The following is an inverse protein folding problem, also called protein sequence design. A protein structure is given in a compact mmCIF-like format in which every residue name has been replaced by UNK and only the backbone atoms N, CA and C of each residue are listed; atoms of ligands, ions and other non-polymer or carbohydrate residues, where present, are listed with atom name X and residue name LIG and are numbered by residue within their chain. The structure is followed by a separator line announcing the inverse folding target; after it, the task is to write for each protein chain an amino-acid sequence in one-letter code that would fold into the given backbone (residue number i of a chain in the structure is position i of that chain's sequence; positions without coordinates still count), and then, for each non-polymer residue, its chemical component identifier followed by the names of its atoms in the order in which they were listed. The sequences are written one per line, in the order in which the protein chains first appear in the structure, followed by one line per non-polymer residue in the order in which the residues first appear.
data_IF_606095500483
#
_entry.id   IF_606095500483
#
_cell.length_a   1.000
_cell.length_b   1.000
_cell.length_c   1.000
_cell.angle_alpha   90.00
_cell.angle_beta   90.00
_cell.angle_gamma   90.00
#
_symmetry.space_group_name_H-M   'P 1'
#
loop_
_entity.id
_entity.type
_entity.pdbx_description
1 polymer ?
#
# COMPACT_ATOMS: atom_id res chain seq x y z
N UNK A 1 10.70 20.12 6.76
CA UNK A 1 9.88 21.42 5.68
C UNK A 1 7.99 20.34 5.71
N UNK A 2 6.73 21.65 6.31
CA UNK A 2 5.84 21.24 6.54
C UNK A 2 5.04 19.60 5.48
N UNK A 3 4.91 18.77 6.15
CA UNK A 3 3.66 17.74 5.95
C UNK A 3 2.28 18.13 5.69
N UNK A 4 2.33 19.40 6.80
CA UNK A 4 1.00 19.70 7.24
C UNK A 4 0.53 20.93 6.08
N UNK A 5 1.64 21.35 4.92
CA UNK A 5 1.76 22.60 4.16
C UNK A 5 1.26 21.76 2.74
N UNK A 6 2.06 20.50 2.36
CA UNK A 6 1.81 19.19 1.72
C UNK A 6 -0.05 18.99 1.69
N UNK A 7 -0.44 18.06 2.66
CA UNK A 7 -1.70 18.10 3.11
C UNK A 7 -2.66 18.92 2.76
N UNK A 8 -2.67 20.64 3.53
CA UNK A 8 -3.60 21.59 3.18
C UNK A 8 -3.06 21.87 1.70
N UNK A 9 -2.34 21.61 0.65
CA UNK A 9 -2.08 22.17 -0.99
C UNK A 9 -3.08 20.81 -1.37
N UNK A 10 -2.98 19.81 -0.74
CA UNK A 10 -3.57 18.83 -1.71
C UNK A 10 -5.03 18.94 -1.22
N UNK A 11 -5.55 18.72 0.01
CA UNK A 11 -6.49 18.91 0.05
C UNK A 11 -7.71 20.14 -0.63
N UNK A 12 -7.01 21.35 -0.59
CA UNK A 12 -7.08 22.39 -1.62
C UNK A 12 -7.77 21.67 -2.81
N UNK A 13 -6.74 21.72 -3.36
CA UNK A 13 -6.88 21.26 -5.22
C UNK A 13 -7.70 20.01 -5.20
N UNK A 14 -7.76 18.80 -4.11
CA UNK A 14 -8.42 17.88 -4.44
C UNK A 14 -9.99 18.43 -4.58
N UNK A 15 -10.25 19.23 -3.59
CA UNK A 15 -11.48 20.09 -3.31
C UNK A 15 -11.44 20.70 -4.38
N UNK A 16 -11.07 21.51 -5.09
CA UNK A 16 -11.46 22.27 -6.56
C UNK A 16 -11.56 21.27 -7.68
N UNK A 17 -11.08 20.14 -7.48
CA UNK A 17 -11.17 19.28 -8.65
C UNK A 17 -12.08 18.35 -8.61
N UNK A 18 -13.06 18.25 -7.70
CA UNK A 18 -13.98 17.09 -7.35
C UNK A 18 -13.49 15.78 -7.31
N UNK A 19 -12.00 15.70 -6.40
CA UNK A 19 -11.19 14.55 -6.33
C UNK A 19 -10.98 14.16 -5.11
N UNK A 20 -11.39 12.92 -4.29
CA UNK A 20 -11.52 12.68 -2.64
C UNK A 20 -10.11 12.66 -2.09
N UNK A 21 -10.23 13.58 -1.01
CA UNK A 21 -8.98 13.07 0.05
C UNK A 21 -8.59 11.71 0.26
N UNK A 22 -8.01 11.18 -0.62
CA UNK A 22 -7.38 9.62 0.33
C UNK A 22 -7.93 8.61 -1.21
N UNK A 23 -7.71 7.65 -0.87
CA UNK A 23 -7.73 6.23 -1.46
C UNK A 23 -9.68 6.13 -2.20
N UNK A 24 -9.68 6.19 -3.17
CA UNK A 24 -10.95 5.67 -3.81
C UNK A 24 -11.03 4.33 -3.63
N UNK A 25 -10.28 3.22 -3.92
CA UNK A 25 -10.49 2.16 -3.80
C UNK A 25 -9.19 1.19 -3.31
N UNK A 26 -9.49 0.42 -2.70
CA UNK A 26 -8.37 -0.74 -1.57
C UNK A 26 -8.68 -1.85 -2.15
N UNK A 27 -8.16 -2.57 -2.69
CA UNK A 27 -8.04 -3.93 -2.62
C UNK A 27 -6.45 -4.56 -1.70
N UNK A 28 -7.22 -5.90 -0.67
CA UNK A 28 -6.39 -6.72 -0.33
C UNK A 28 -5.97 -7.92 -0.65
N UNK A 29 -5.10 -8.24 -0.89
CA UNK A 29 -4.92 -9.85 -1.22
C UNK A 29 -3.63 -10.57 -0.44
N UNK A 30 -5.06 -11.62 0.07
CA UNK A 30 -4.08 -12.20 1.32
C UNK A 30 -3.80 -13.87 0.79
N UNK A 31 -2.00 -13.95 0.66
CA UNK A 31 -1.54 -15.05 0.74
C UNK A 31 -1.20 -16.01 1.48
N UNK A 32 -1.66 -17.63 1.32
CA UNK A 32 -1.52 -18.34 2.73
C UNK A 32 -1.19 -19.31 2.03
N UNK A 33 -0.47 -20.42 2.44
CA UNK A 33 -0.18 -21.78 2.43
C UNK A 33 -0.96 -22.82 2.59
N UNK A 34 -1.53 -23.60 1.42
CA UNK A 34 -2.58 -24.89 1.58
C UNK A 34 -2.13 -25.62 2.97
N UNK A 35 -2.94 -25.76 3.67
CA UNK A 35 -2.93 -26.97 5.13
C UNK A 35 -1.86 -28.29 4.71
N UNK A 36 -0.66 -27.87 5.73
CA UNK A 36 -0.32 -29.28 5.86
C UNK A 36 0.92 -29.43 4.90
N UNK A 37 0.92 -27.96 4.14
CA UNK A 37 2.56 -27.34 3.84
C UNK A 37 3.26 -27.07 4.24
N UNK A 38 3.17 -26.68 5.32
CA UNK A 38 3.47 -25.63 6.34
C UNK A 38 3.99 -26.63 7.77
N UNK A 39 5.15 -26.72 8.05
CA UNK A 39 6.04 -27.22 9.16
C UNK A 39 5.26 -26.46 10.84
N UNK A 40 4.69 -26.09 10.62
CA UNK A 40 3.96 -25.30 11.41
C UNK A 40 2.79 -26.27 12.69
N UNK A 41 3.21 -27.02 13.67
CA UNK A 41 1.24 -27.82 14.28
C UNK A 41 0.69 -26.97 14.52
N UNK A 42 -0.58 -27.10 14.30
CA UNK A 42 -1.79 -26.39 14.61
C UNK A 42 -1.82 -25.22 13.71
N UNK A 43 -1.40 -25.29 12.35
CA UNK A 43 -2.03 -24.69 11.48
C UNK A 43 -3.47 -24.00 10.79
N UNK A 44 -4.55 -24.97 11.46
CA UNK A 44 -5.97 -24.70 11.65
C UNK A 44 -6.63 -23.82 12.42
N UNK A 45 -6.03 -23.42 13.67
CA UNK A 45 -6.69 -22.99 14.66
C UNK A 45 -5.81 -21.48 14.84
N UNK A 46 -4.75 -21.57 14.67
CA UNK A 46 -3.80 -20.31 15.03
C UNK A 46 -3.22 -19.37 14.10
N UNK A 47 -3.56 -20.11 12.52
CA UNK A 47 -3.43 -19.07 10.98
C UNK A 47 -4.64 -18.78 10.58
N UNK A 48 -5.49 -19.67 10.66
CA UNK A 48 -6.86 -19.52 9.71
C UNK A 48 -8.01 -18.37 10.83
N UNK A 49 -8.00 -18.40 12.00
CA UNK A 49 -8.44 -17.43 12.82
C UNK A 49 -7.94 -15.99 12.79
N UNK A 50 -6.53 -15.85 12.82
CA UNK A 50 -6.27 -14.67 12.38
C UNK A 50 -6.47 -13.98 11.01
N UNK A 51 -6.23 -14.80 10.03
CA UNK A 51 -6.45 -14.89 8.44
C UNK A 51 -8.11 -13.97 8.14
N UNK A 52 -8.51 -14.92 9.18
CA UNK A 52 -10.16 -14.60 8.64
C UNK A 52 -10.75 -13.16 9.83
N UNK A 53 -10.21 -12.79 10.98
CA UNK A 53 -9.74 -11.89 11.75
C UNK A 53 -9.59 -10.40 10.90
N UNK A 54 -8.31 -10.77 10.63
CA UNK A 54 -7.69 -9.84 9.45
C UNK A 54 -8.25 -9.36 8.08
N UNK A 55 -8.77 -10.72 7.66
CA UNK A 55 -10.17 -10.03 6.40
C UNK A 55 -11.00 -9.36 7.35
N UNK A 56 -11.48 -9.86 8.41
CA UNK A 56 -12.87 -8.80 8.46
C UNK A 56 -12.39 -7.62 9.33
N UNK A 57 -11.41 -7.11 9.51
CA UNK A 57 -10.74 -6.21 10.01
C UNK A 57 -10.95 -4.73 8.85
N UNK A 58 -10.72 -5.89 7.63
CA UNK A 58 -10.12 -4.73 6.31
C UNK A 58 -11.74 -5.19 5.85
N UNK A 59 -12.25 -5.91 5.65
CA UNK A 59 -13.59 -5.84 5.08
C UNK A 59 -14.84 -5.38 5.65
N UNK A 60 -14.94 -5.25 6.86
CA UNK A 60 -16.16 -4.57 7.88
C UNK A 60 -15.81 -3.19 8.65
N UNK A 61 -14.33 -3.20 9.17
CA UNK A 61 -13.99 -2.27 9.46
C UNK A 61 -13.49 -1.16 9.00
N UNK A 62 -12.55 -1.46 7.48
CA UNK A 62 -12.26 -0.29 6.50
C UNK A 62 -13.05 -0.59 5.33
N UNK A 63 -14.01 -1.33 5.18
CA UNK A 63 -14.85 -1.54 3.68
C UNK A 63 -13.70 -1.72 1.90
N UNK A 64 -12.57 -2.43 2.67
CA UNK A 64 -11.80 -2.91 1.47
C UNK A 64 -11.97 -4.00 0.69
N UNK A 65 -11.95 -4.05 -0.51
CA UNK A 65 -12.13 -5.63 -0.85
C UNK A 65 -11.04 -6.44 -0.80
N UNK A 66 -11.20 -7.43 -0.66
CA UNK A 66 -10.67 -8.69 -0.07
C UNK A 66 -10.80 -9.88 -0.66
N UNK A 67 -9.71 -10.51 -0.91
CA UNK A 67 -9.25 -11.72 -1.81
C UNK A 67 -8.56 -12.58 -1.09
N UNK A 68 -8.52 -13.65 -0.82
CA UNK A 68 -7.89 -14.91 0.39
C UNK A 68 -7.49 -15.67 -1.25
N UNK A 69 -6.37 -15.80 -1.52
CA UNK A 69 -5.76 -17.08 -2.63
C UNK A 69 -4.71 -17.75 -1.39
N UNK A 70 -5.14 -19.63 -1.53
CA UNK A 70 -4.48 -20.48 -0.85
C UNK A 70 -3.66 -20.62 -2.12
N UNK A 71 -1.96 -21.01 -1.28
CA UNK A 71 -1.07 -21.73 -2.39
C UNK A 71 -1.09 -23.05 -2.42
N UNK A 72 -0.91 -24.16 -2.98
CA UNK A 72 -0.11 -25.49 -3.12
C UNK A 72 0.59 -26.23 -3.77
N UNK A 73 1.20 -26.79 -3.36
CA UNK A 73 2.57 -27.75 -4.14
C UNK A 73 2.01 -28.76 -4.95
N UNK A 74 0.75 -29.00 -5.23
CA UNK A 74 0.85 -29.85 -6.82
C UNK A 74 0.42 -29.18 -8.04
N UNK A 75 0.44 -28.27 -7.92
CA UNK A 75 1.05 -27.56 -9.56
C UNK A 75 2.25 -26.44 -8.76
N UNK A 76 2.95 -25.67 -9.72
CA UNK A 76 4.27 -24.74 -9.28
C UNK A 76 3.52 -23.97 -8.25
N UNK A 77 3.98 -23.77 -7.17
CA UNK A 77 3.43 -22.36 -6.28
C UNK A 77 4.18 -21.41 -6.93
N UNK A 78 4.83 -21.16 -7.44
CA UNK A 78 5.25 -19.53 -8.31
C UNK A 78 4.58 -19.41 -9.54
N UNK A 79 3.85 -20.12 -10.35
CA UNK A 79 2.93 -19.61 -11.09
C UNK A 79 1.37 -19.44 -10.37
N UNK A 80 1.12 -19.71 -9.28
CA UNK A 80 -0.20 -19.88 -8.73
C UNK A 80 0.63 -18.28 -7.93
N UNK A 81 1.40 -17.91 -7.36
CA UNK A 81 1.80 -16.86 -6.72
C UNK A 81 1.65 -15.79 -7.70
N UNK A 82 2.32 -15.61 -9.13
CA UNK A 82 2.93 -14.65 -9.73
C UNK A 82 0.98 -14.70 -10.67
N UNK A 83 0.26 -15.65 -10.85
CA UNK A 83 -1.17 -15.44 -10.91
C UNK A 83 -1.92 -14.75 -10.31
N UNK A 84 -2.17 -14.98 -9.01
CA UNK A 84 -2.68 -14.32 -7.86
C UNK A 84 -2.40 -12.49 -8.24
N UNK A 85 -1.49 -12.46 -8.04
CA UNK A 85 -0.76 -11.22 -7.98
C UNK A 85 -1.54 -10.62 -9.40
N UNK A 86 -1.47 -11.18 -10.51
CA UNK A 86 -1.34 -10.54 -11.63
C UNK A 86 -2.96 -10.34 -12.22
N UNK A 87 -4.18 -11.51 -11.63
CA UNK A 87 -5.80 -11.62 -11.03
C UNK A 87 -6.06 -10.11 -10.51
N UNK A 88 -5.73 -10.25 -9.29
CA UNK A 88 -4.99 -9.13 -8.43
C UNK A 88 -5.56 -7.76 -8.66
N UNK A 89 -4.22 -7.72 -9.82
CA UNK A 89 -3.57 -6.42 -10.77
C UNK A 89 -4.77 -5.75 -11.96
N UNK A 90 -4.51 -7.12 -12.64
CA UNK A 90 -5.03 -6.90 -13.80
C UNK A 90 -6.09 -7.77 -14.39
N UNK A 91 -6.81 -8.35 -14.33
CA UNK A 91 -7.42 -9.43 -15.12
C UNK A 91 -6.51 -10.12 -16.43
N UNK A 92 -5.20 -9.87 -16.14
CA UNK A 92 -4.39 -10.97 -17.57
C UNK A 92 -2.71 -11.09 -17.00
N UNK A 93 -2.48 -12.39 -17.34
CA UNK A 93 -1.40 -12.68 -18.00
C UNK A 93 0.23 -13.04 -17.26
N UNK A 94 0.97 -13.97 -17.67
CA UNK A 94 1.89 -15.04 -17.25
C UNK A 94 3.29 -14.20 -17.42
N UNK A 95 3.99 -14.13 -16.66
CA UNK A 95 5.61 -14.80 -16.65
C UNK A 95 6.09 -15.49 -16.01
N UNK A 96 6.93 -16.37 -16.98
CA UNK A 96 7.80 -17.19 -16.62
C UNK A 96 9.12 -17.26 -15.59
N UNK A 97 10.02 -17.85 -14.95
CA UNK A 97 10.78 -17.39 -14.28
C UNK A 97 12.39 -18.26 -14.12
N UNK A 98 13.34 -18.02 -14.01
CA UNK A 98 15.03 -18.79 -14.14
C UNK A 98 15.19 -18.78 -12.09
N UNK A 99 15.85 -20.09 -12.47
CA UNK A 99 16.03 -20.86 -10.61
C UNK A 99 17.30 -19.98 -10.28
N UNK A 100 17.47 -19.62 -9.08
CA UNK A 100 18.57 -19.41 -8.60
C UNK A 100 18.56 -20.47 -7.16
N UNK A 101 19.95 -20.70 -7.07
CA UNK A 101 20.39 -21.80 -6.06
C UNK A 101 20.76 -21.38 -4.97
N UNK A 102 20.08 -21.64 -3.69
CA UNK A 102 20.25 -21.17 -2.19
C UNK A 102 20.25 -22.55 -1.56
N UNK A 103 20.67 -22.78 -0.28
CA UNK A 103 20.99 -24.03 0.63
C UNK A 103 19.28 -24.56 0.96
N UNK A 104 18.81 -23.41 0.98
CA UNK A 104 17.06 -23.98 0.49
C UNK A 104 16.51 -23.59 -0.68
N UNK A 105 15.73 -24.33 -1.45
CA UNK A 105 15.41 -23.96 -2.87
C UNK A 105 13.76 -23.63 -2.37
N UNK A 106 13.30 -22.24 -2.35
CA UNK A 106 12.21 -21.72 -2.47
C UNK A 106 11.34 -22.27 -3.19
N UNK A 107 10.07 -22.96 -2.99
CA UNK A 107 9.38 -23.59 -4.07
C UNK A 107 8.41 -22.27 -4.57
N UNK A 108 8.46 -21.24 -4.18
CA UNK A 108 8.05 -19.92 -4.92
C UNK A 108 9.07 -18.43 -4.24
N UNK A 109 9.25 -17.71 -4.84
CA UNK A 109 10.22 -16.16 -4.68
C UNK A 109 9.45 -15.16 -4.80
N UNK A 110 9.14 -14.69 -3.88
CA UNK A 110 8.75 -12.98 -3.34
C UNK A 110 8.99 -12.04 -4.60
N UNK A 111 10.09 -12.13 -4.79
CA UNK A 111 11.23 -10.87 -5.31
C UNK A 111 11.04 -11.15 -6.96
N UNK A 112 10.47 -12.32 -7.59
CA UNK A 112 9.65 -12.19 -8.91
C UNK A 112 8.14 -11.56 -9.06
N UNK A 113 7.92 -12.45 -8.04
CA UNK A 113 5.86 -12.04 -8.04
C UNK A 113 5.99 -10.59 -7.55
N UNK A 114 6.84 -9.88 -6.84
CA UNK A 114 6.90 -8.24 -6.85
C UNK A 114 6.94 -7.45 -8.44
N UNK A 115 7.97 -8.33 -8.82
CA UNK A 115 8.26 -7.22 -10.32
C UNK A 115 7.09 -6.74 -11.05
N UNK A 116 6.17 -7.37 -11.03
CA UNK A 116 5.01 -7.24 -11.46
C UNK A 116 4.44 -5.90 -10.62
N UNK A 117 4.46 -5.79 -8.78
CA UNK A 117 4.11 -4.77 -8.36
C UNK A 117 4.24 -3.57 -8.51
N UNK A 118 5.95 -3.55 -8.78
CA UNK A 118 6.98 -3.01 -8.98
C UNK A 118 7.41 -2.07 -10.40
N UNK A 119 6.20 -2.70 -11.53
CA UNK A 119 6.32 -2.67 -12.68
C UNK A 119 6.09 -1.06 -13.14
N UNK A 120 6.92 -0.11 -13.27
CA UNK A 120 6.75 1.58 -13.87
C UNK A 120 6.38 1.27 -15.55
N UNK A 121 6.83 0.58 -16.75
CA UNK A 121 6.01 0.76 -17.73
C UNK A 121 4.55 1.08 -18.05
N UNK A 122 4.61 1.57 -19.40
CA UNK A 122 2.85 2.45 -19.91
C UNK A 122 2.66 0.49 -19.68
N UNK A 123 1.53 0.41 -18.29
CA UNK A 123 0.75 -0.77 -18.51
C UNK A 123 0.83 -1.32 -16.77
N UNK A 124 1.72 -0.57 -15.79
CA UNK A 124 1.95 -0.85 -15.23
C UNK A 124 0.97 -0.51 -13.96
N UNK A 125 1.07 -0.55 -12.40
CA UNK A 125 0.22 0.04 -11.56
C UNK A 125 0.36 0.90 -10.90
N UNK A 126 -0.85 1.88 -11.19
CA UNK A 126 -0.36 3.42 -10.91
C UNK A 126 -1.16 3.50 -9.13
N UNK A 127 -1.17 2.44 -8.40
CA UNK A 127 -1.42 2.09 -7.27
C UNK A 127 0.02 1.93 -6.12
N UNK A 128 -0.65 3.28 -4.99
CA UNK A 128 0.33 2.59 -3.74
C UNK A 128 0.30 1.57 -3.40
N UNK A 129 1.26 0.88 -3.00
CA UNK A 129 1.15 -0.75 -2.63
C UNK A 129 1.71 -0.65 -1.27
N UNK A 130 1.18 -1.28 -0.09
CA UNK A 130 1.66 -1.53 1.38
C UNK A 130 1.83 -3.33 1.16
N UNK A 131 2.71 -3.84 1.32
CA UNK A 131 3.28 -5.13 1.59
C UNK A 131 3.20 -5.45 3.26
N UNK A 132 2.35 -6.41 3.44
CA UNK A 132 2.11 -6.42 4.65
C UNK A 132 2.85 -8.48 4.86
N UNK A 133 4.50 -8.16 5.24
CA UNK A 133 4.72 -9.43 5.52
C UNK A 133 4.80 -10.30 7.02
N UNK A 134 4.39 -11.58 7.17
CA UNK A 134 4.05 -12.49 8.50
C UNK A 134 5.17 -13.35 7.71
N UNK A 135 6.34 -13.55 7.90
CA UNK A 135 7.36 -14.46 7.58
C UNK A 135 8.60 -13.81 8.18
N UNK A 136 9.19 -15.19 8.33
CA UNK A 136 10.91 -14.91 8.81
C UNK A 136 11.62 -14.76 7.42
N UNK A 137 12.16 -13.93 7.52
CA UNK A 137 13.75 -13.05 6.82
C UNK A 137 12.91 -11.95 5.80
N UNK A 138 11.59 -11.80 6.32
CA UNK A 138 10.64 -10.41 5.52
C UNK A 138 11.65 -9.43 4.50
N UNK A 139 12.55 -9.34 5.82
CA UNK A 139 13.26 -7.56 5.89
C UNK A 139 14.82 -7.98 5.20
N UNK A 140 15.02 -9.21 4.24
CA UNK A 140 15.56 -8.99 3.14
C UNK A 140 15.66 -9.03 1.70
N UNK A 141 14.35 -8.52 1.58
CA UNK A 141 13.88 -7.98 0.42
C UNK A 141 13.99 -6.35 0.42
N UNK A 142 15.41 -6.10 0.44
CA UNK A 142 15.09 -4.40 0.24
C UNK A 142 15.96 -4.29 -1.37
N UNK A 143 15.32 -3.32 -1.86
CA UNK A 143 15.63 -2.79 -3.38
C UNK A 143 15.19 -1.39 -3.13
N UNK A 144 16.08 -0.69 -3.43
CA UNK A 144 16.13 0.86 -3.90
C UNK A 144 16.04 1.04 -5.17
N UNK A 145 14.77 1.76 -5.91
CA UNK A 145 14.79 2.39 -7.07
C UNK A 145 14.57 3.79 -7.09
N UNK A 146 15.13 4.82 -7.84
CA UNK A 146 14.98 5.99 -8.17
C UNK A 146 14.09 6.91 -8.52
N UNK A 147 12.93 6.35 -9.27
CA UNK A 147 12.12 6.93 -10.25
C UNK A 147 10.37 6.95 -10.29
N UNK A 148 9.92 7.10 -8.75
CA UNK A 148 8.81 6.79 -8.51
C UNK A 148 7.58 8.25 -8.17
N UNK A 149 6.54 8.23 -8.90
CA UNK A 149 5.15 9.21 -8.42
C UNK A 149 4.44 8.48 -7.36
N UNK A 150 4.69 6.87 -7.02
CA UNK A 150 3.92 6.30 -6.24
C UNK A 150 4.55 5.70 -5.39
N UNK A 151 4.01 5.58 -4.15
CA UNK A 151 4.21 5.07 -2.74
C UNK A 151 4.23 3.53 -2.46
N UNK A 152 5.13 2.94 -2.22
CA UNK A 152 5.54 1.84 -1.84
C UNK A 152 6.04 1.16 -0.36
N UNK A 153 5.62 0.73 -0.02
CA UNK A 153 6.15 0.49 1.54
C UNK A 153 6.29 -0.98 2.40
N UNK A 154 6.79 -1.52 2.89
CA UNK A 154 6.94 -3.08 3.16
C UNK A 154 6.87 -2.92 4.61
N UNK A 155 5.72 -3.27 5.39
CA UNK A 155 5.93 -3.86 6.86
C UNK A 155 6.36 -5.13 7.26
N UNK A 156 7.22 -5.88 8.09
CA UNK A 156 7.66 -7.05 7.89
C UNK A 156 7.71 -7.40 9.12
N UNK A 157 7.78 -9.03 9.56
CA UNK A 157 6.86 -9.06 10.99
C UNK A 157 8.59 -9.42 11.76
N UNK A 158 9.68 -9.00 11.28
CA UNK A 158 10.95 -9.22 11.81
C UNK A 158 12.09 -8.72 10.93
N UNK A 159 13.14 -8.09 11.84
CA UNK A 159 14.36 -7.82 11.33
C UNK A 159 14.84 -8.73 10.41
N UNK A 160 15.92 -7.95 9.71
CA UNK A 160 16.90 -9.01 8.79
C UNK A 160 17.53 -10.07 9.40
N UNK A 161 17.27 -11.70 9.20
CA UNK A 161 17.92 -12.27 8.59
C UNK A 161 17.45 -13.12 10.68
N UNK A 162 16.22 -12.68 11.24
CA UNK A 162 15.83 -12.94 11.99
C UNK A 162 14.27 -14.02 11.96
N UNK A 163 14.16 -14.99 12.66
CA UNK A 163 12.36 -15.89 12.94
C UNK A 163 11.57 -15.17 13.65
N UNK A 164 10.62 -14.98 13.05
CA UNK A 164 9.31 -15.10 13.58
C UNK A 164 8.81 -15.71 14.46
N UNK A 165 7.99 -15.43 15.50
CA UNK A 165 7.39 -16.17 16.36
C UNK A 165 6.24 -17.11 15.83
N UNK A 166 5.92 -18.58 16.00
CA UNK A 166 4.83 -18.86 15.19
C UNK A 166 3.14 -18.45 16.04
N UNK A 167 2.63 -18.41 15.09
CA UNK A 167 1.12 -18.03 14.74
C UNK A 167 0.74 -17.76 16.74
N UNK A 168 -0.57 -16.86 17.48
CA UNK A 168 -0.81 -16.64 18.63
C UNK A 168 -0.22 -15.38 19.16
N UNK A 169 -0.45 -14.85 20.39
CA UNK A 169 -0.35 -14.08 21.09
C UNK A 169 1.21 -13.28 20.69
N UNK A 170 2.04 -13.62 20.53
CA UNK A 170 3.27 -12.69 20.41
C UNK A 170 3.46 -12.80 18.47
N UNK A 171 2.21 -13.63 17.80
CA UNK A 171 2.75 -13.04 16.20
C UNK A 171 2.58 -11.99 15.89
N UNK A 172 3.13 -11.64 14.75
CA UNK A 172 3.13 -10.08 14.03
C UNK A 172 1.30 -9.72 13.66
N UNK A 173 0.75 -10.90 13.43
CA UNK A 173 -0.34 -11.15 12.54
C UNK A 173 -1.40 -10.59 13.87
N UNK A 174 -1.15 -11.43 14.82
CA UNK A 174 -2.06 -11.11 16.03
C UNK A 174 -1.65 -9.34 16.79
N UNK A 175 -0.73 -9.15 16.55
CA UNK A 175 -0.15 -7.57 17.21
C UNK A 175 -0.77 -6.74 16.32
N UNK A 176 -0.75 -6.88 15.00
CA UNK A 176 -1.04 -5.97 13.63
C UNK A 176 -2.68 -6.23 13.73
N UNK A 177 -3.50 -6.76 13.66
CA UNK A 177 -5.03 -7.08 14.18
C UNK A 177 -5.53 -5.87 15.15
N UNK A 178 -4.70 -6.34 16.60
CA UNK A 178 -5.15 -5.62 17.74
C UNK A 178 -4.26 -4.11 17.43
N UNK A 179 -3.59 -3.72 17.06
CA UNK A 179 -3.10 -2.11 16.64
C UNK A 179 -4.02 -1.79 15.46
N UNK A 180 -4.52 -2.42 14.51
CA UNK A 180 -5.52 -2.15 13.45
C UNK A 180 -7.12 -1.82 14.07
N UNK A 181 -7.56 -2.23 14.68
CA UNK A 181 -8.98 -2.33 15.46
C UNK A 181 -8.89 -1.13 16.87
N UNK A 182 -7.44 -1.08 16.82
CA UNK A 182 -7.36 0.39 18.07
C UNK A 182 -7.21 1.86 17.52
N UNK A 183 -6.39 1.47 16.35
CA UNK A 183 -6.06 3.28 15.63
C UNK A 183 -7.56 3.21 14.58
N UNK A 184 -8.53 2.72 14.44
CA UNK A 184 -9.72 2.34 13.99
C UNK A 184 -10.92 3.06 14.83
N UNK A 185 -11.00 2.13 15.98
CA UNK A 185 -11.72 3.23 17.06
C UNK A 185 -11.32 4.61 17.19
N UNK A 186 -10.00 4.64 17.35
CA UNK A 186 -9.50 5.73 17.94
C UNK A 186 -9.60 7.01 17.00
N UNK A 187 -8.91 6.55 15.66
CA UNK A 187 -9.01 7.78 14.58
C UNK A 187 -9.79 7.50 13.45
N UNK A 188 -10.83 6.83 13.27
CA UNK A 188 -12.10 6.60 12.60
C UNK A 188 -12.17 6.56 11.01
N UNK A 189 -12.97 7.70 10.79
CA UNK A 189 -13.17 8.16 9.49
C UNK A 189 -11.82 8.99 8.98
N UNK A 190 -11.46 9.40 9.64
CA UNK A 190 -9.63 10.23 9.42
C UNK A 190 -8.84 9.68 9.22
N UNK A 191 -8.52 7.92 9.68
CA UNK A 191 -7.83 6.98 9.08
C UNK A 191 -6.40 7.76 9.67
N UNK A 192 -5.40 6.49 9.63
CA UNK A 192 -3.91 6.67 10.06
C UNK A 192 -2.72 6.20 8.91
N UNK A 193 -1.12 6.81 9.47
CA UNK A 193 -0.34 7.02 8.55
C UNK A 193 0.29 5.34 8.47
N UNK A 194 0.79 4.89 8.52
CA UNK A 194 1.28 3.34 8.55
C UNK A 194 2.77 3.62 9.45
N UNK A 195 3.23 4.75 9.49
CA UNK A 195 3.97 4.71 10.30
C UNK A 195 3.15 4.89 12.24
N UNK A 196 2.21 5.32 12.27
CA UNK A 196 1.33 4.98 13.36
C UNK A 196 1.35 3.72 13.62
N UNK A 197 0.66 3.11 12.66
CA UNK A 197 0.44 1.71 12.85
C UNK A 197 1.20 0.74 13.57
N UNK A 198 2.35 1.01 12.49
CA UNK A 198 4.27 0.56 13.06
C UNK A 198 4.44 0.94 14.25
N UNK A 199 4.02 1.66 14.88
CA UNK A 199 4.55 2.16 16.16
C UNK A 199 3.14 1.41 17.06
N UNK A 200 2.40 1.29 16.65
CA UNK A 200 1.02 0.83 17.60
C UNK A 200 1.48 -0.49 17.75
N UNK A 201 2.07 -1.59 16.74
CA UNK A 201 2.34 -2.76 16.69
C UNK A 201 3.41 -2.92 17.63
N UNK A 202 4.96 -1.99 17.63
CA UNK A 202 5.54 -2.15 18.59
C UNK A 202 5.35 -1.78 19.93
N UNK A 203 4.18 -0.65 20.00
CA UNK A 203 3.71 -1.28 21.53
C UNK A 203 3.41 -2.54 22.11
N UNK A 204 2.76 -3.14 21.34
CA UNK A 204 1.93 -4.05 21.60
C UNK A 204 2.99 -5.92 21.31
N UNK A 205 4.12 -5.87 20.68
CA UNK A 205 4.67 -7.03 20.22
C UNK A 205 6.44 -6.01 20.24
N UNK A 206 7.28 -5.99 21.47
CA UNK A 206 8.21 -5.18 21.30
C UNK A 206 9.89 -6.28 20.41
N UNK A 207 9.22 -7.87 20.38
CA UNK A 207 10.17 -8.34 20.16
C UNK A 207 9.49 -9.75 19.35
N UNK A 208 10.33 -10.31 18.24
CA UNK A 208 11.07 -9.66 17.34
C UNK A 208 10.55 -8.37 16.64
N UNK A 209 11.63 -7.31 16.48
CA UNK A 209 10.78 -5.73 16.36
C UNK A 209 10.69 -6.00 15.04
N UNK A 210 9.09 -5.71 14.75
CA UNK A 210 8.70 -5.31 13.07
C UNK A 210 9.08 -4.08 12.89
N UNK A 211 9.53 -4.70 11.38
CA UNK A 211 10.15 -3.57 10.41
C UNK A 211 9.31 -3.06 9.27
N UNK A 212 9.48 -0.73 9.37
CA UNK A 212 8.63 -0.51 8.34
C UNK A 212 10.10 -0.42 7.29
N UNK A 213 10.12 -0.23 5.93
CA UNK A 213 10.41 0.02 4.88
C UNK A 213 9.58 0.89 4.01
N UNK A 214 10.61 2.14 3.28
CA UNK A 214 10.04 2.86 2.45
C UNK A 214 10.88 2.27 0.83
N UNK A 215 9.91 1.48 0.14
CA UNK A 215 10.58 0.68 -0.56
C UNK A 215 11.55 2.11 -1.97
N UNK A 216 11.23 2.79 -2.52
CA UNK A 216 11.57 3.77 -3.15
C UNK A 216 12.56 4.50 -2.26
N UNK A 217 12.76 4.61 -0.92
CA UNK A 217 13.53 5.87 -0.33
C UNK A 217 13.43 7.27 -0.72
N UNK A 218 12.19 7.75 -0.84
CA UNK A 218 12.21 9.05 -1.11
C UNK A 218 11.30 9.41 0.25
N UNK A 219 11.19 8.99 1.02
CA UNK A 219 10.73 9.47 2.46
C UNK A 219 9.73 10.83 2.02
N UNK A 220 8.73 10.82 1.52
CA UNK A 220 8.03 11.88 1.03
C UNK A 220 6.33 11.90 1.15
N UNK A 221 6.09 10.85 1.15
CA UNK A 221 4.55 10.58 1.69
C UNK A 221 4.43 8.62 2.23
N UNK A 222 3.93 9.51 3.39
CA UNK A 222 3.18 8.05 3.70
C UNK A 222 1.79 6.78 3.62
N UNK A 223 1.84 6.02 3.45
CA UNK A 223 0.42 5.39 3.01
C UNK A 223 -0.56 5.75 4.41
N UNK A 224 -1.38 5.73 4.14
CA UNK A 224 -2.68 6.27 4.95
C UNK A 224 -3.82 5.07 4.90
N UNK A 225 -4.08 4.39 6.12
CA UNK A 225 -5.26 3.66 5.96
C UNK A 225 -6.44 4.31 6.69
N UNK A 226 -7.15 4.80 5.54
CA UNK A 226 -8.15 4.95 6.25
C UNK A 226 -9.92 4.26 5.71
N UNK A 227 -10.64 4.09 6.67
CA UNK A 227 -11.85 3.44 5.92
C UNK A 227 -12.65 3.81 4.72
N UNK A 228 -12.81 3.26 3.76
CA UNK A 228 -13.70 3.82 2.32
C UNK A 228 -15.37 3.90 2.96
N UNK A 229 -15.64 5.39 2.89
CA UNK A 229 -17.11 5.63 2.87
C UNK A 229 -17.42 4.81 1.79
N UNK A 230 -18.70 3.74 2.05
CA UNK A 230 -19.04 3.09 1.15
C UNK A 230 -20.06 3.38 -0.03
N UNK A 231 -18.89 4.06 -1.62
CA UNK A 231 -19.92 4.37 -2.61
C UNK A 231 -21.19 3.93 -2.94
N UNK A 232 -21.91 5.29 -2.79
CA UNK A 232 -23.58 4.98 -3.65
C UNK A 232 -22.94 4.86 -5.04
N UNK A 233 -24.59 4.26 -5.74
CA UNK A 233 -23.76 3.87 -7.36
C UNK A 233 -23.29 5.14 -7.81
N UNK A 234 -23.79 6.67 -7.68
CA UNK A 234 -23.26 7.30 -8.90
C UNK A 234 -21.51 7.24 -8.48
N UNK A 235 -21.75 7.65 -7.44
CA UNK A 235 -19.77 7.48 -6.68
C UNK A 235 -18.98 6.06 -7.10
N UNK A 236 -19.76 5.51 -7.29
CA UNK A 236 -19.25 3.97 -7.84
C UNK A 236 -18.73 4.49 -9.24
N UNK A 237 -19.55 4.87 -10.06
CA UNK A 237 -19.51 5.25 -11.72
C UNK A 237 -18.43 6.01 -11.50
N UNK A 238 -18.33 7.33 -11.28
CA UNK A 238 -17.55 8.54 -10.97
C UNK A 238 -15.84 7.92 -10.67
N UNK A 239 -16.18 7.10 -9.98
CA UNK A 239 -14.83 6.17 -9.38
C UNK A 239 -14.41 5.47 -10.89
N UNK A 240 -15.17 4.46 -11.40
CA UNK A 240 -14.74 3.98 -12.54
C UNK A 240 -14.23 4.77 -13.89
N UNK A 241 -15.10 5.77 -13.88
CA UNK A 241 -14.89 6.85 -14.95
C UNK A 241 -13.46 7.26 -14.47
N UNK A 242 -13.11 8.07 -13.47
CA UNK A 242 -11.84 8.48 -13.16
C UNK A 242 -10.66 7.33 -13.17
N UNK A 243 -10.47 6.17 -13.26
CA UNK A 243 -9.85 4.70 -13.53
C UNK A 243 -10.10 4.54 -14.83
N UNK A 244 -10.84 5.39 -16.12
CA UNK A 244 -11.36 4.37 -17.24
C UNK A 244 -10.17 5.06 -17.81
N UNK A 245 -9.35 6.20 -17.38
CA UNK A 245 -8.26 6.85 -18.44
C UNK A 245 -7.00 7.22 -17.51
N UNK A 246 -5.58 6.21 -17.58
CA UNK A 246 -4.65 5.82 -17.32
C UNK A 246 -3.72 7.75 -18.00
N UNK A 247 -2.91 7.86 -16.87
CA UNK A 247 -2.12 8.93 -16.78
C UNK A 247 -0.98 8.77 -18.17
N UNK A 248 -0.95 9.78 -18.99
CA UNK A 248 -0.80 9.68 -20.28
C UNK A 248 1.19 10.15 -20.21
N UNK A 249 0.95 11.70 -19.44
CA UNK A 249 2.32 11.86 -19.24
C UNK A 249 2.50 13.22 -18.36
N UNK A 250 3.36 13.39 -17.57
CA UNK A 250 3.23 14.52 -16.48
C UNK A 250 4.20 15.71 -17.15
N UNK A 251 4.01 17.13 -16.20
CA UNK A 251 4.89 17.97 -16.37
C UNK A 251 4.92 18.31 -15.12
N UNK A 252 6.64 18.63 -14.96
CA UNK A 252 7.22 19.04 -13.05
C UNK A 252 7.51 20.72 -13.75
N UNK A 253 7.02 21.52 -12.83
CA UNK A 253 7.24 22.83 -13.01
C UNK A 253 7.74 23.40 -11.86
N UNK A 254 8.82 24.55 -11.69
CA UNK A 254 9.35 24.96 -10.40
C UNK A 254 9.38 26.41 -10.00
N UNK A 255 8.61 26.96 -9.04
CA UNK A 255 8.30 28.06 -8.89
C UNK A 255 9.66 28.41 -7.92
N UNK A 256 9.84 29.50 -8.51
CA UNK A 256 11.47 30.26 -7.63
C UNK A 256 10.62 31.41 -6.48
N UNK A 257 11.00 31.21 -5.34
CA UNK A 257 9.96 32.16 -4.16
C UNK A 257 10.95 33.04 -3.81
N UNK A 258 10.35 34.08 -3.43
CA UNK A 258 11.34 35.56 -2.53
C UNK A 258 11.46 35.38 -1.16
N UNK A 259 10.49 34.22 -0.88
CA UNK A 259 10.49 33.74 0.61
C UNK A 259 10.94 32.39 0.97
N UNK A 260 11.06 32.31 2.07
CA UNK A 260 11.53 30.56 2.21
C UNK A 260 10.38 29.59 2.79
N UNK A 261 8.92 30.48 2.63
CA UNK A 261 7.88 29.69 3.73
C UNK A 261 6.85 30.23 2.91
N UNK A 262 5.30 29.78 2.78
CA UNK A 262 4.60 30.31 2.44
C UNK A 262 3.48 30.16 3.37
N UNK A 263 2.62 31.08 3.69
CA UNK A 263 1.59 30.76 4.68
C UNK A 263 0.12 30.29 4.26
N UNK A 264 -0.24 29.58 5.63
CA UNK A 264 -1.61 28.49 4.83
C UNK A 264 -2.43 29.44 3.76
N UNK A 265 -2.69 31.03 3.64
CA UNK A 265 -3.55 31.35 3.06
C UNK A 265 -3.25 31.64 1.84
N UNK A 266 -1.52 31.84 1.70
CA UNK A 266 -1.06 31.16 0.15
C UNK A 266 -1.50 30.06 -0.31
N UNK A 267 -0.91 28.77 0.42
CA UNK A 267 -1.09 27.35 -0.33
C UNK A 267 -2.29 27.38 -0.88
N UNK A 268 -3.18 27.75 0.34
CA UNK A 268 -4.59 27.45 -0.02
C UNK A 268 -5.23 28.12 -1.50
N UNK A 269 -4.75 29.47 -1.46
CA UNK A 269 -5.01 30.30 -2.94
C UNK A 269 -4.52 29.45 -4.20
N UNK A 270 -3.08 29.67 -3.74
CA UNK A 270 -2.58 28.64 -4.91
C UNK A 270 -2.84 27.35 -5.31
N UNK A 271 -3.29 26.50 -4.28
CA UNK A 271 -3.95 24.97 -4.72
C UNK A 271 -5.47 25.51 -5.31
N UNK A 272 -6.09 26.15 -5.17
CA UNK A 272 -7.43 26.63 -5.66
C UNK A 272 -7.30 27.48 -7.40
N UNK A 273 -6.25 28.53 -7.47
CA UNK A 273 -5.81 28.38 -8.56
C UNK A 273 -5.38 28.15 -9.88
N UNK A 274 -4.71 26.89 -9.34
CA UNK A 274 -3.68 25.91 -10.31
C UNK A 274 -4.59 25.20 -11.35
N UNK A 275 -5.78 24.40 -10.42
CA UNK A 275 -6.69 23.63 -11.16
C UNK A 275 -7.62 24.91 -12.77
N UNK A 276 -7.64 25.88 -11.43
CA UNK A 276 -8.77 27.00 -12.27
C UNK A 276 -7.92 27.39 -13.46
N UNK A 277 -6.43 27.75 -13.47
CA UNK A 277 -5.84 27.96 -15.02
C UNK A 277 -5.59 26.83 -15.36
N UNK A 278 -5.31 25.81 -15.28
CA UNK A 278 -5.87 24.22 -16.08
C UNK A 278 -6.97 24.35 -17.19
N UNK A 279 -7.93 24.28 -16.23
CA UNK A 279 -9.42 24.86 -16.82
C UNK A 279 -9.50 26.02 -17.70
N UNK A 280 -9.02 26.61 -17.46
CA UNK A 280 -9.31 28.33 -18.60
C UNK A 280 -8.03 27.58 -19.68
N UNK A 281 -7.16 27.26 -19.39
CA UNK A 281 -6.26 26.87 -20.91
C UNK A 281 -7.07 25.03 -21.73
N UNK A 282 -7.26 25.03 -21.63
CA UNK A 282 -8.24 23.53 -22.43
C UNK A 282 -6.84 22.58 -21.75
N UNK A 283 -6.29 22.31 -20.96
CA UNK A 283 -5.60 21.29 -20.56
C UNK A 283 -6.38 20.51 -19.38
N UNK A 284 -6.08 19.07 -19.94
CA UNK A 284 -6.67 17.93 -19.26
C UNK A 284 -6.03 17.52 -17.68
N UNK A 285 -5.68 18.30 -16.53
CA UNK A 285 -5.18 18.14 -15.88
C UNK A 285 -6.43 16.59 -14.61
N UNK A 286 -5.46 15.45 -14.46
CA UNK A 286 -5.72 14.33 -14.09
C UNK A 286 -5.42 14.91 -12.56
N UNK A 287 -4.38 15.39 -12.31
CA UNK A 287 -4.01 15.30 -10.97
C UNK A 287 -2.86 16.79 -11.00
N UNK A 288 -2.74 17.40 -9.36
CA UNK A 288 -1.80 18.47 -8.85
C UNK A 288 -1.16 17.69 -7.72
N UNK A 289 0.08 17.79 -7.80
CA UNK A 289 1.23 17.39 -6.31
C UNK A 289 1.95 18.47 -5.99
N UNK A 290 2.21 19.03 -4.87
CA UNK A 290 3.77 19.22 -4.49
C UNK A 290 4.45 18.33 -4.01
N UNK A 291 5.37 18.25 -4.66
CA UNK A 291 6.39 17.19 -4.73
C UNK A 291 7.29 17.64 -3.89
N UNK A 292 8.04 19.01 -3.21
CA UNK A 292 8.64 19.21 -2.39
C UNK A 292 8.74 20.99 -2.22
N UNK A 293 8.99 21.57 -0.82
CA UNK A 293 9.72 23.05 -1.04
C UNK A 293 11.17 22.75 -0.71
N UNK A 294 12.33 23.07 -1.97
CA UNK A 294 13.63 23.72 -0.95
C UNK A 294 13.93 24.76 -0.44
#
# INVERSE_FOLDING_TARGET
QNEADRQLFQSEVNKKMDVPNGYLNVGVLMLRWQKGLDEFPKHDQEVSIPIGDLKEVFEHQFHYECEIVELHNQKSPQHQLNHAIANHLLNSNKFELPKCGGKYNPTALWLHAEEQLLDETEGGPESDVLFLMDCCFASNLQKSSTSHQRTVELMAASSKDTKTPGPGEKSFTTALIAALRHLVEKDGKTGFPTSKLHQEILHRRSEPVAMLFDRFNRHLKRIKLTPLDKPNAEERQKIEDFFQEPEKSSVVIRFSLKEARLSNCQIEAFARELPAACEKSDIPVRKIEWLKME
#
